data_IF_190979724888
#
_entry.id   IF_190979724888
#
_cell.length_a   1.000
_cell.length_b   1.000
_cell.length_c   1.000
_cell.angle_alpha   90.00
_cell.angle_beta   90.00
_cell.angle_gamma   90.00
#
_symmetry.space_group_name_H-M   'P 1'
#
loop_
_entity.id
_entity.type
_entity.pdbx_description
1 polymer ?
#
# COMPACT_ATOMS: atom_id res chain seq x y z
N UNK A 1 21.21 -3.02 -7.77
CA UNK A 1 20.30 -2.70 -8.64
C UNK A 1 21.40 -2.78 -10.26
N UNK A 2 20.77 -3.09 -11.61
CA UNK A 2 21.47 -3.29 -12.84
C UNK A 2 20.56 -1.77 -12.91
N UNK A 3 21.67 -1.34 -13.99
CA UNK A 3 21.28 -0.04 -15.28
C UNK A 3 19.84 0.04 -15.78
N UNK A 4 19.45 -1.62 -16.20
CA UNK A 4 17.94 -1.80 -16.30
C UNK A 4 16.95 -1.56 -15.15
N UNK A 5 17.18 -2.01 -14.19
CA UNK A 5 16.59 -1.96 -12.79
C UNK A 5 16.16 -0.67 -12.78
N UNK A 6 17.19 0.55 -13.12
CA UNK A 6 17.12 1.71 -12.36
C UNK A 6 16.18 2.58 -13.75
N UNK A 7 16.50 2.32 -15.05
CA UNK A 7 15.87 2.85 -15.86
C UNK A 7 14.36 2.68 -16.22
N UNK A 8 14.03 1.06 -15.85
CA UNK A 8 12.65 0.60 -15.59
C UNK A 8 11.84 1.40 -14.50
N UNK A 9 12.38 2.04 -12.90
CA UNK A 9 11.70 2.56 -12.14
C UNK A 9 11.77 4.13 -12.47
N UNK A 10 12.42 4.15 -13.55
CA UNK A 10 12.12 6.07 -13.82
C UNK A 10 11.39 6.11 -15.08
N UNK A 11 11.12 4.91 -16.07
CA UNK A 11 9.58 4.69 -16.80
C UNK A 11 8.65 4.84 -16.38
N UNK A 12 8.63 3.64 -14.49
CA UNK A 12 7.58 3.62 -14.22
C UNK A 12 7.23 4.82 -13.31
N UNK A 13 7.96 5.49 -12.25
CA UNK A 13 7.60 7.07 -11.90
C UNK A 13 7.04 7.51 -12.77
N UNK A 14 7.57 7.84 -13.52
CA UNK A 14 6.91 8.75 -14.88
C UNK A 14 5.58 8.80 -15.29
N UNK A 15 5.63 7.75 -15.99
CA UNK A 15 4.58 7.35 -16.31
C UNK A 15 3.44 7.33 -14.79
N UNK A 16 3.57 7.28 -13.49
CA UNK A 16 2.83 7.55 -12.58
C UNK A 16 2.93 8.96 -12.06
N UNK A 17 3.46 9.55 -12.42
CA UNK A 17 3.65 11.01 -11.95
C UNK A 17 2.60 11.79 -13.18
N UNK A 18 2.46 11.27 -14.58
CA UNK A 18 1.89 11.52 -15.46
C UNK A 18 0.49 11.12 -15.66
N UNK A 19 0.00 10.10 -14.43
CA UNK A 19 -1.06 9.64 -14.49
C UNK A 19 -1.22 9.53 -12.86
N UNK A 20 -1.32 11.16 -12.10
CA UNK A 20 -1.14 10.98 -10.76
C UNK A 20 -2.54 10.45 -10.32
N UNK A 21 -2.19 8.97 -9.19
CA UNK A 21 -3.08 8.83 -8.53
C UNK A 21 -4.26 9.87 -7.70
N UNK A 22 -4.99 9.25 -7.39
CA UNK A 22 -6.39 10.07 -6.42
C UNK A 22 -5.98 10.24 -5.31
N UNK A 23 -4.42 9.53 -4.47
CA UNK A 23 -4.06 9.95 -3.59
C UNK A 23 -3.04 11.21 -3.78
N UNK A 24 -2.12 11.06 -4.63
CA UNK A 24 -1.58 12.13 -4.90
C UNK A 24 -2.12 13.64 -5.30
N UNK A 25 -3.09 13.69 -6.54
CA UNK A 25 -4.21 14.78 -6.75
C UNK A 25 -4.52 15.77 -5.35
N UNK A 26 -5.22 14.47 -4.79
CA UNK A 26 -5.63 15.05 -3.15
C UNK A 26 -4.79 15.49 -2.55
N UNK A 27 -3.45 14.98 -2.37
CA UNK A 27 -2.10 15.91 -1.20
C UNK A 27 -1.85 17.05 -2.00
N UNK A 28 -2.00 17.42 -3.51
CA UNK A 28 -1.81 18.53 -4.09
C UNK A 28 -2.82 19.84 -3.74
N UNK A 29 -3.69 18.84 -3.37
CA UNK A 29 -4.86 19.53 -3.80
C UNK A 29 -5.05 20.35 -2.03
N UNK A 30 -4.62 19.17 -0.95
CA UNK A 30 -4.69 19.38 0.25
C UNK A 30 -3.50 20.81 0.68
N UNK A 31 -2.57 20.66 -0.55
CA UNK A 31 -1.51 21.58 -0.04
C UNK A 31 -1.60 22.70 -0.45
N UNK A 32 -2.21 22.92 -1.59
CA UNK A 32 -2.84 24.32 -1.91
C UNK A 32 -3.81 24.64 -1.45
N UNK A 33 -4.75 23.87 -0.64
CA UNK A 33 -5.88 24.39 0.11
C UNK A 33 -5.82 24.74 1.69
N UNK A 34 -4.53 24.40 2.15
CA UNK A 34 -4.28 23.81 3.75
C UNK A 34 -2.76 24.18 3.71
N UNK A 35 -1.87 24.42 2.79
CA UNK A 35 -0.81 24.07 3.13
C UNK A 35 0.12 23.18 2.98
N UNK A 36 1.35 23.02 3.06
CA UNK A 36 2.85 21.98 3.11
C UNK A 36 1.91 20.78 4.16
N UNK A 37 1.70 21.52 5.59
CA UNK A 37 2.35 20.60 6.54
C UNK A 37 0.78 19.84 6.63
N UNK A 38 -0.17 19.87 6.17
CA UNK A 38 -1.45 18.64 6.32
C UNK A 38 -0.79 18.11 4.72
N UNK A 39 -0.50 18.66 4.20
CA UNK A 39 -0.25 17.46 2.95
C UNK A 39 1.18 16.05 3.37
N UNK A 40 1.73 16.85 3.78
CA UNK A 40 2.63 16.08 4.86
C UNK A 40 2.32 14.74 5.42
N UNK A 41 1.52 15.64 6.08
CA UNK A 41 0.50 14.27 7.26
C UNK A 41 -0.36 13.60 6.62
N UNK A 42 -1.03 13.97 5.55
CA UNK A 42 -2.03 12.65 4.22
C UNK A 42 -0.70 11.66 4.33
N UNK A 43 0.38 12.32 3.21
CA UNK A 43 1.17 11.52 2.59
C UNK A 43 1.48 10.34 3.49
N UNK A 44 2.20 10.61 4.56
CA UNK A 44 2.66 9.58 5.63
C UNK A 44 1.24 8.57 6.24
N UNK A 45 0.35 9.38 6.31
CA UNK A 45 -1.00 8.32 7.08
C UNK A 45 -1.11 7.51 6.36
N UNK A 46 -1.02 7.30 4.54
CA UNK A 46 -1.23 6.47 3.57
C UNK A 46 -0.94 5.02 3.31
N UNK A 47 0.40 5.65 3.89
CA UNK A 47 1.41 4.06 3.99
C UNK A 47 0.99 3.34 5.20
N UNK A 48 1.27 4.20 6.04
CA UNK A 48 1.02 4.04 7.72
C UNK A 48 -0.25 3.53 8.07
N UNK A 49 -1.55 4.09 7.30
CA UNK A 49 -3.00 3.49 7.45
C UNK A 49 -2.90 1.91 6.65
N UNK A 50 -2.38 2.04 5.71
CA UNK A 50 -2.43 0.80 4.68
C UNK A 50 -1.24 -0.90 5.36
N UNK A 51 -0.28 -0.31 5.57
CA UNK A 51 0.44 -0.99 6.63
C UNK A 51 -0.80 -1.77 7.92
N UNK A 52 -0.86 -0.80 8.47
CA UNK A 52 -1.70 -0.96 9.64
C UNK A 52 -3.17 -2.34 9.33
N UNK A 53 -3.49 -1.75 8.31
CA UNK A 53 -5.22 -2.46 7.90
C UNK A 53 -4.29 -3.93 7.10
N UNK A 54 -3.25 -4.20 6.56
CA UNK A 54 -2.66 -5.14 6.60
C UNK A 54 -2.44 -5.64 7.43
N UNK A 55 -1.48 -5.55 8.19
CA UNK A 55 -1.22 -6.48 9.65
C UNK A 55 -2.88 -7.01 10.05
N UNK A 56 -3.42 -5.92 10.98
CA UNK A 56 -4.47 -6.45 11.48
C UNK A 56 -5.67 -7.69 10.46
N UNK A 57 -5.29 -7.41 8.73
CA UNK A 57 -5.93 -8.42 8.36
C UNK A 57 -5.42 -9.43 8.56
N UNK A 58 -3.79 -9.18 8.33
CA UNK A 58 -2.95 -10.87 8.44
C UNK A 58 -2.97 -11.38 9.97
N UNK A 59 -2.90 -10.59 11.02
CA UNK A 59 -3.20 -11.34 12.44
C UNK A 59 -5.26 -11.93 12.39
N UNK A 60 -5.85 -10.96 11.90
CA UNK A 60 -7.26 -11.97 11.99
C UNK A 60 -7.20 -12.70 10.96
N UNK A 61 -7.05 -12.86 9.99
CA UNK A 61 -7.00 -14.44 9.41
C UNK A 61 -6.37 -15.34 9.34
N UNK A 62 -4.83 -14.82 9.92
CA UNK A 62 -4.43 -15.99 10.71
C UNK A 62 -5.08 -16.27 11.95
N UNK A 63 -5.49 -15.90 12.87
CA UNK A 63 -5.97 -16.09 13.86
C UNK A 63 -7.38 -17.43 13.18
N UNK A 64 -8.28 -17.14 12.62
CA UNK A 64 -8.87 -17.10 12.01
C UNK A 64 -8.35 -18.78 11.38
N UNK A 65 -7.36 -18.82 10.32
CA UNK A 65 -7.24 -20.70 10.27
C UNK A 65 -6.63 -21.25 11.44
N UNK A 66 -5.88 -20.69 12.24
CA UNK A 66 -5.27 -21.26 13.58
C UNK A 66 -6.42 -21.87 14.28
N UNK A 67 -7.63 -20.99 14.62
CA UNK A 67 -9.10 -21.85 15.13
C UNK A 67 -9.60 -22.49 14.49
N UNK A 68 -9.95 -22.61 13.02
CA UNK A 68 -10.72 -23.22 12.48
C UNK A 68 -9.83 -24.20 11.32
N UNK A 69 -9.70 -25.81 11.92
CA UNK A 69 -9.29 -26.79 11.23
C UNK A 69 -9.27 -26.89 9.78
N UNK A 70 -10.47 -27.22 9.20
CA UNK A 70 -10.91 -27.12 7.92
C UNK A 70 -10.44 -25.91 7.07
N UNK A 71 -9.84 -24.60 7.56
CA UNK A 71 -9.10 -23.48 6.85
C UNK A 71 -8.28 -24.15 6.95
N UNK A 72 -7.35 -24.47 7.69
CA UNK A 72 -6.12 -24.95 8.11
C UNK A 72 -5.66 -25.64 6.72
N UNK A 73 -6.49 -26.88 6.43
CA UNK A 73 -6.35 -27.93 5.44
C UNK A 73 -6.27 -27.51 3.99
N UNK A 74 -7.13 -26.34 4.13
CA UNK A 74 -7.49 -25.68 2.42
C UNK A 74 -6.56 -24.66 2.17
N UNK A 75 -5.93 -23.63 3.59
CA UNK A 75 -4.48 -23.67 2.94
C UNK A 75 -3.68 -24.20 2.35
N UNK A 76 -3.21 -25.63 2.88
CA UNK A 76 -2.20 -26.27 3.33
C UNK A 76 -2.45 -27.43 1.72
N UNK A 77 -3.53 -27.30 1.60
CA UNK A 77 -4.16 -27.98 0.16
C UNK A 77 -3.95 -27.10 -1.15
N UNK A 78 -4.19 -25.73 -0.86
CA UNK A 78 -3.76 -24.74 -2.16
C UNK A 78 -2.78 -24.65 -2.52
N UNK A 79 -1.45 -24.70 -1.57
CA UNK A 79 -0.26 -24.66 -1.45
C UNK A 79 -0.06 -23.05 -1.24
N UNK A 80 -0.64 -22.51 -0.70
CA UNK A 80 -0.17 -21.36 0.00
C UNK A 80 0.49 -21.44 1.57
#
# INVERSE_FOLDING_TARGET
MTSAEFWALLMLATAVSFTPGPNTTLSTAIAANRGLRPALRFVLAVPVGWSMLLVLSALGVGALILAVPALRWGVLGLGV
#
